data_IF_778455116954
#
_entry.id   IF_778455116954
#
_cell.length_a   1.000
_cell.length_b   1.000
_cell.length_c   1.000
_cell.angle_alpha   90.00
_cell.angle_beta   90.00
_cell.angle_gamma   90.00
#
_symmetry.space_group_name_H-M   'P 1'
#
loop_
_entity.id
_entity.type
_entity.pdbx_description
1 polymer ?
#
# COMPACT_ATOMS: atom_id res chain seq x y z
N UNK A 1 3.44 -1.90 22.05
CA UNK A 1 2.66 -1.43 22.32
C UNK A 1 3.12 -0.14 20.93
N UNK A 2 2.49 -0.83 19.13
CA UNK A 2 2.89 0.32 18.75
C UNK A 2 1.92 1.49 18.44
N UNK A 3 2.32 2.83 19.17
CA UNK A 3 1.64 4.18 18.82
C UNK A 3 1.35 4.77 17.43
N UNK A 4 0.31 4.51 16.82
CA UNK A 4 0.22 5.51 15.59
C UNK A 4 0.01 7.13 16.17
N UNK A 5 0.41 7.98 15.09
CA UNK A 5 -0.07 9.52 15.10
C UNK A 5 -0.58 10.05 14.08
N UNK A 6 -2.36 10.59 14.20
CA UNK A 6 -2.96 10.97 13.55
C UNK A 6 -2.62 12.06 12.80
N UNK A 7 -2.84 12.21 11.51
CA UNK A 7 -2.99 11.39 10.23
C UNK A 7 -1.98 9.85 10.27
N UNK A 8 -2.30 8.84 10.10
CA UNK A 8 -1.69 7.28 9.80
C UNK A 8 -2.39 7.11 8.33
N UNK A 9 -1.68 6.76 6.98
CA UNK A 9 -2.05 5.98 6.21
C UNK A 9 -1.51 4.41 6.63
N UNK A 10 -2.44 3.27 6.98
CA UNK A 10 -2.23 2.00 6.93
C UNK A 10 -2.59 1.23 5.63
N UNK A 11 -1.71 0.37 5.61
CA UNK A 11 -1.27 -0.72 4.59
C UNK A 11 -1.01 -2.58 4.76
N UNK A 12 -1.78 -2.92 4.97
CA UNK A 12 -2.21 -4.36 5.21
C UNK A 12 -1.93 -5.10 3.89
N UNK A 13 -1.15 -6.42 3.91
CA UNK A 13 -0.92 -7.30 2.81
C UNK A 13 -0.58 -8.24 2.39
N UNK A 14 -0.39 -9.44 1.94
CA UNK A 14 -0.21 -10.52 2.19
C UNK A 14 1.20 -10.54 1.15
N UNK A 15 1.66 -11.82 1.45
CA UNK A 15 3.02 -12.09 1.10
C UNK A 15 3.11 -12.11 -0.16
N UNK A 16 1.68 -12.54 -1.35
CA UNK A 16 1.96 -12.95 -2.06
C UNK A 16 2.08 -11.43 -3.31
N UNK A 17 2.36 -10.40 -2.40
CA UNK A 17 2.71 -9.33 -2.85
C UNK A 17 3.84 -8.63 -2.74
N UNK A 18 5.23 -9.61 -1.99
CA UNK A 18 6.34 -9.01 -1.96
C UNK A 18 7.02 -10.05 -2.11
N UNK A 19 6.47 -11.57 -2.05
CA UNK A 19 7.24 -12.27 -2.32
C UNK A 19 6.54 -13.02 -3.91
N UNK A 20 7.85 -13.20 -4.57
CA UNK A 20 8.42 -13.64 -6.12
C UNK A 20 8.76 -14.59 -6.11
N UNK A 21 9.18 -15.56 -7.53
CA UNK A 21 9.80 -16.69 -7.04
C UNK A 21 11.38 -15.74 -7.79
N UNK A 22 11.22 -15.14 -8.51
CA UNK A 22 12.17 -13.89 -8.71
C UNK A 22 13.05 -12.67 -7.92
N UNK A 23 12.15 -12.57 -6.89
CA UNK A 23 12.55 -11.18 -5.96
C UNK A 23 12.50 -11.68 -4.72
N UNK A 24 13.52 -11.27 -3.95
CA UNK A 24 13.56 -10.89 -2.61
C UNK A 24 12.56 -10.43 -2.12
N UNK A 25 12.65 -10.95 -0.59
CA UNK A 25 11.36 -10.91 0.11
C UNK A 25 11.79 -9.48 0.44
N UNK A 26 13.20 -8.85 0.81
CA UNK A 26 13.44 -7.55 1.14
C UNK A 26 13.39 -6.86 0.43
N UNK A 27 13.71 -6.96 -0.96
CA UNK A 27 13.64 -6.38 -2.36
C UNK A 27 11.80 -5.98 -2.99
N UNK A 28 11.02 -7.00 -2.32
CA UNK A 28 9.63 -6.64 -2.35
C UNK A 28 8.88 -5.66 -1.77
N UNK A 29 9.03 -5.51 -0.44
CA UNK A 29 8.88 -4.58 0.14
C UNK A 29 9.61 -3.42 0.07
N UNK A 30 10.94 -3.03 -0.57
CA UNK A 30 11.24 -1.96 -0.94
C UNK A 30 10.38 -1.41 -1.91
N UNK A 31 10.05 -2.28 -2.93
CA UNK A 31 9.65 -2.04 -3.85
C UNK A 31 7.93 -1.66 -3.85
N UNK A 32 7.05 -2.64 -2.63
CA UNK A 32 6.08 -1.97 -1.66
C UNK A 32 6.11 -0.56 -1.14
N UNK A 33 7.01 0.01 -0.67
CA UNK A 33 7.20 0.90 0.25
C UNK A 33 7.80 2.04 -1.05
N UNK A 34 8.46 1.87 -2.07
CA UNK A 34 8.57 2.77 -2.78
C UNK A 34 7.56 3.22 -3.74
N UNK A 35 6.91 2.40 -4.08
CA UNK A 35 4.95 2.35 -4.98
C UNK A 35 4.15 3.16 -3.69
N UNK A 36 4.11 2.73 -2.48
CA UNK A 36 2.94 3.82 -1.45
C UNK A 36 4.13 5.08 -1.57
N UNK A 37 4.96 5.58 -1.29
CA UNK A 37 5.87 6.82 -1.45
C UNK A 37 5.19 7.78 -3.05
N UNK A 38 5.48 6.90 -3.69
CA UNK A 38 5.36 7.48 -4.81
C UNK A 38 3.74 7.77 -5.08
N UNK A 39 2.93 6.89 -4.90
CA UNK A 39 1.34 7.04 -4.66
C UNK A 39 0.78 8.34 -4.07
N UNK A 40 1.76 7.87 -2.91
CA UNK A 40 0.89 9.57 -1.67
C UNK A 40 1.45 10.63 -2.18
N UNK A 41 2.79 10.85 -2.73
CA UNK A 41 3.24 12.40 -3.34
C UNK A 41 2.23 12.56 -4.41
N UNK A 42 1.31 12.06 -5.36
CA UNK A 42 0.74 12.48 -5.67
C UNK A 42 -0.90 12.73 -5.40
N UNK A 43 -0.77 12.45 -3.66
CA UNK A 43 -2.45 12.62 -3.46
C UNK A 43 -2.09 13.51 -2.37
N UNK A 44 -3.06 15.26 -2.69
CA UNK A 44 -2.46 16.48 -1.85
C UNK A 44 -3.79 16.11 -1.09
N UNK A 45 -4.44 15.03 -0.76
CA UNK A 45 -5.70 14.87 0.07
C UNK A 45 -6.41 13.71 0.23
N UNK A 46 -5.67 12.63 1.37
CA UNK A 46 -6.07 11.49 1.47
C UNK A 46 -7.53 10.96 1.80
N UNK A 47 -8.29 12.33 2.81
CA UNK A 47 -9.84 12.61 3.15
C UNK A 47 -10.61 12.44 2.16
N UNK A 48 -10.50 12.27 1.04
CA UNK A 48 -11.26 12.23 -0.10
C UNK A 48 -11.41 10.66 -0.44
N UNK A 49 -12.97 10.28 -0.30
CA UNK A 49 -13.27 8.59 -0.44
C UNK A 49 -13.03 7.78 -1.28
N UNK A 50 -12.48 9.01 -2.85
CA UNK A 50 -12.30 7.67 -3.94
C UNK A 50 -10.53 8.08 -3.73
N UNK A 51 -9.70 8.20 -2.81
CA UNK A 51 -8.53 8.22 -3.21
C UNK A 51 -7.79 6.85 -2.56
N UNK A 52 -8.57 6.46 -1.42
CA UNK A 52 -8.12 4.90 -1.21
C UNK A 52 -8.30 3.85 -1.82
N UNK A 53 -9.06 4.10 -3.07
CA UNK A 53 -9.73 2.66 -4.09
C UNK A 53 -8.96 2.95 -5.10
N UNK A 54 -8.14 4.68 -5.03
CA UNK A 54 -7.55 4.88 -6.36
C UNK A 54 -5.64 4.47 -5.90
N UNK A 55 -5.43 4.52 -4.80
CA UNK A 55 -4.14 4.45 -4.50
C UNK A 55 -4.36 2.54 -4.46
N UNK A 56 -5.57 1.76 -3.74
CA UNK A 56 -4.90 0.74 -4.22
C UNK A 56 -5.00 -0.22 -4.94
N UNK A 57 -5.68 0.10 -6.36
CA UNK A 57 -5.59 0.31 -8.20
C UNK A 57 -4.24 0.45 -8.37
N UNK A 58 -4.15 1.68 -8.30
CA UNK A 58 -2.39 1.84 -8.21
C UNK A 58 -1.08 1.02 -7.92
N UNK A 59 -1.18 0.69 -6.76
CA UNK A 59 -0.42 -0.36 -5.98
C UNK A 59 -0.56 -1.75 -6.66
N UNK A 60 -1.87 -1.95 -6.76
CA UNK A 60 -1.78 -3.57 -7.30
C UNK A 60 -1.46 -3.39 -9.30
N UNK A 61 -1.30 -2.59 -9.77
CA UNK A 61 -1.19 -2.22 -10.84
C UNK A 61 0.75 -2.18 -11.19
N UNK A 62 0.90 -1.39 -10.07
CA UNK A 62 2.58 -1.13 -10.15
C UNK A 62 3.56 -2.11 -10.05
N UNK A 63 2.69 -3.04 -8.95
CA UNK A 63 3.46 -4.53 -7.97
C UNK A 63 2.97 -5.50 -8.98
N UNK A 64 2.44 -5.45 -10.33
CA UNK A 64 2.59 -6.47 -10.95
C UNK A 64 3.21 -7.51 -11.70
N UNK A 65 4.60 -7.82 -10.82
CA UNK A 65 5.19 -8.68 -11.46
C UNK A 65 4.27 -9.72 -12.28
N UNK A 66 4.77 -10.32 -13.20
CA UNK A 66 4.33 -11.05 -14.20
C UNK A 66 4.61 -12.27 -14.10
N UNK A 67 4.54 -13.22 -12.94
CA UNK A 67 4.97 -14.48 -12.45
C UNK A 67 4.34 -14.14 -11.51
N UNK A 68 3.32 -13.59 -10.89
CA UNK A 68 2.30 -13.97 -9.67
C UNK A 68 1.67 -15.21 -9.09
N UNK A 69 2.84 -15.92 -8.20
CA UNK A 69 1.88 -17.24 -8.14
C UNK A 69 1.19 -17.63 -7.12
N UNK A 70 0.75 -16.73 -6.59
CA UNK A 70 -0.19 -16.28 -5.49
C UNK A 70 -0.90 -15.43 -5.19
N UNK A 71 -2.09 -15.45 -4.38
CA UNK A 71 -3.20 -14.42 -4.24
C UNK A 71 -2.66 -13.29 -3.59
N UNK A 72 -2.80 -12.15 -4.98
CA UNK A 72 -2.32 -10.47 -3.81
C UNK A 72 -3.65 -10.11 -3.24
N UNK A 73 -3.47 -9.90 -2.06
CA UNK A 73 -4.60 -8.74 -1.37
C UNK A 73 -3.58 -7.61 -0.78
N UNK A 74 -4.44 -6.36 -0.73
CA UNK A 74 -4.02 -5.48 -0.06
C UNK A 74 -5.42 -4.87 1.09
N UNK A 75 -5.24 -4.16 1.87
CA UNK A 75 -6.34 -3.46 2.44
C UNK A 75 -5.72 -2.09 2.64
N UNK A 76 -6.14 -1.05 2.23
CA UNK A 76 -5.61 0.31 2.83
C UNK A 76 -6.60 0.64 3.84
N UNK A 77 -6.38 1.99 4.65
CA UNK A 77 -6.93 2.29 5.83
C UNK A 77 -6.18 3.74 6.62
N UNK A 78 -7.05 4.89 6.50
CA UNK A 78 -6.34 5.93 6.88
C UNK A 78 -7.00 6.17 8.43
N UNK A 79 -6.37 6.18 9.29
CA UNK A 79 -6.82 6.75 10.34
C UNK A 79 -6.57 8.19 10.83
N UNK A 80 -7.48 9.33 10.48
CA UNK A 80 -7.94 10.18 10.48
C UNK A 80 -7.96 11.15 11.53
N UNK A 81 -7.63 11.95 12.31
CA UNK A 81 -8.18 12.35 13.86
C UNK A 81 -9.98 12.72 13.77
N UNK A 82 -10.44 12.19 14.76
CA UNK A 82 -11.63 12.23 14.92
C UNK A 82 -12.54 14.02 14.64
N UNK A 83 -13.41 14.46 13.99
CA UNK A 83 -14.10 14.90 13.69
C UNK A 83 -14.49 15.93 14.83
N UNK A 84 -14.44 16.56 15.87
CA UNK A 84 -14.38 17.58 16.99
C UNK A 84 -15.58 18.73 16.56
#
# INVERSE_FOLDING_TARGET
>A
MLRLSEPTLLLLYSDGLIESRTTDIDEGIDHLAQALDAAVVGVKDTARPDVLPALSRHLLSSLSAADANDDRTLLLAELSPAAV
#
